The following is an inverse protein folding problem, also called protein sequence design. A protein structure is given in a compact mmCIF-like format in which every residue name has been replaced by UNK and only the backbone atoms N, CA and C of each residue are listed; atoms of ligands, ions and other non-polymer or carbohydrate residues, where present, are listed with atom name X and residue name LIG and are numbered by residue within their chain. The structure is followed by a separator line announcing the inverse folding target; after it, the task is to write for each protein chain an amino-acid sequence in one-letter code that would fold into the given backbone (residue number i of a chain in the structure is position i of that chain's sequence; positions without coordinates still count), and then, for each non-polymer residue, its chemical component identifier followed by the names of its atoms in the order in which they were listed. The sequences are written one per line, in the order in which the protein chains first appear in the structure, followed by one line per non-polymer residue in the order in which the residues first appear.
data_IF_222345954598
#
_entry.id   IF_222345954598
#
_cell.length_a   1.000
_cell.length_b   1.000
_cell.length_c   1.000
_cell.angle_alpha   90.00
_cell.angle_beta   90.00
_cell.angle_gamma   90.00
#
_symmetry.space_group_name_H-M   'P 1'
#
loop_
_entity.id
_entity.type
_entity.pdbx_description
1 polymer ?
#
# COMPACT_ATOMS: atom_id res chain seq x y z
N UNK A 1 63.04 13.14 -38.65
CA UNK A 1 61.95 12.33 -38.64
C UNK A 1 61.66 11.64 -37.45
N UNK A 2 62.53 11.58 -36.47
CA UNK A 2 61.96 10.57 -35.50
C UNK A 2 61.48 11.53 -34.37
N UNK A 3 61.97 13.06 -33.91
CA UNK A 3 60.93 14.20 -33.38
C UNK A 3 59.72 14.64 -33.40
N UNK A 4 59.52 14.34 -34.85
CA UNK A 4 57.96 14.55 -35.55
C UNK A 4 57.07 14.19 -35.25
N UNK A 5 57.23 12.53 -35.26
CA UNK A 5 57.05 11.54 -34.88
C UNK A 5 56.71 11.36 -33.86
N UNK A 6 57.59 11.46 -32.72
CA UNK A 6 57.25 11.82 -31.29
C UNK A 6 56.56 12.68 -30.87
N UNK A 7 56.49 13.75 -31.38
CA UNK A 7 55.98 14.92 -30.91
C UNK A 7 53.98 14.61 -31.29
N UNK A 8 53.54 13.59 -32.73
CA UNK A 8 52.29 13.07 -32.73
C UNK A 8 52.12 12.14 -31.92
N UNK A 9 52.43 11.37 -31.75
CA UNK A 9 52.39 10.06 -30.52
C UNK A 9 52.03 10.88 -29.37
N UNK A 10 52.84 11.48 -29.04
CA UNK A 10 52.85 12.17 -27.64
C UNK A 10 50.89 13.04 -27.29
N UNK A 11 51.09 13.84 -28.55
CA UNK A 11 49.74 14.47 -28.62
C UNK A 11 48.48 13.72 -28.91
N UNK A 12 48.81 12.47 -29.60
CA UNK A 12 47.13 11.32 -29.30
C UNK A 12 47.36 10.33 -28.08
N UNK A 13 48.36 10.66 -27.73
CA UNK A 13 48.30 10.04 -25.85
C UNK A 13 48.11 11.06 -24.45
N UNK A 14 48.12 12.14 -25.45
CA UNK A 14 47.07 13.07 -24.24
C UNK A 14 45.81 13.11 -24.82
N UNK A 15 45.37 12.94 -26.14
CA UNK A 15 43.52 13.34 -26.31
C UNK A 15 43.19 11.66 -26.04
N UNK A 16 44.03 10.75 -25.66
CA UNK A 16 43.41 8.90 -25.41
C UNK A 16 43.23 9.80 -23.70
N UNK A 17 43.98 10.25 -22.78
CA UNK A 17 43.81 10.13 -21.76
C UNK A 17 42.51 11.25 -21.25
N UNK A 18 42.10 12.48 -21.94
CA UNK A 18 41.23 13.49 -22.15
C UNK A 18 40.37 12.54 -22.30
N UNK A 19 40.22 11.98 -23.25
CA UNK A 19 38.84 11.30 -23.53
C UNK A 19 38.85 9.83 -22.15
N UNK A 20 39.63 9.57 -21.59
CA UNK A 20 39.44 8.65 -20.74
C UNK A 20 39.33 9.18 -19.74
N UNK A 21 39.18 10.18 -18.99
CA UNK A 21 39.02 10.68 -17.80
C UNK A 21 37.41 11.44 -18.09
N UNK A 22 37.17 11.94 -19.62
CA UNK A 22 35.63 12.31 -19.58
C UNK A 22 34.82 10.87 -19.64
N UNK A 23 35.18 9.74 -20.26
CA UNK A 23 34.24 8.22 -20.04
C UNK A 23 34.33 8.42 -18.64
N UNK A 24 35.34 8.15 -17.80
CA UNK A 24 35.36 8.19 -16.18
C UNK A 24 34.54 8.97 -15.57
N UNK A 25 34.30 10.59 -15.93
CA UNK A 25 33.31 11.48 -15.50
C UNK A 25 32.04 11.02 -15.65
N UNK A 26 31.73 10.32 -16.97
CA UNK A 26 30.42 10.37 -17.52
C UNK A 26 29.97 9.17 -16.65
N UNK A 27 30.88 8.39 -16.38
CA UNK A 27 30.68 6.94 -15.79
C UNK A 27 30.43 7.36 -13.91
N UNK A 28 31.19 7.80 -13.69
CA UNK A 28 30.59 8.57 -12.63
C UNK A 28 28.60 9.17 -12.32
N UNK A 29 28.93 10.15 -13.06
CA UNK A 29 27.22 10.61 -13.23
C UNK A 29 26.41 9.69 -13.48
N UNK A 30 26.85 8.40 -15.09
CA UNK A 30 26.11 7.32 -14.87
C UNK A 30 25.28 6.81 -13.63
N UNK A 31 26.27 6.06 -12.73
CA UNK A 31 26.15 5.33 -12.03
C UNK A 31 25.52 6.30 -10.43
N UNK A 32 25.37 8.04 -10.61
CA UNK A 32 24.83 8.53 -9.56
C UNK A 32 23.17 9.22 -9.93
N UNK A 33 23.10 9.40 -11.45
CA UNK A 33 21.76 9.50 -11.78
C UNK A 33 20.67 7.86 -11.89
N UNK A 34 21.90 6.76 -12.25
CA UNK A 34 21.09 5.38 -11.61
C UNK A 34 20.71 4.95 -10.40
N UNK A 35 21.27 5.14 -9.40
CA UNK A 35 21.29 5.32 -7.99
C UNK A 35 20.14 6.12 -7.42
N UNK A 36 19.97 7.20 -8.13
CA UNK A 36 18.69 8.34 -8.14
C UNK A 36 17.63 7.76 -8.20
N UNK A 37 17.66 7.06 -9.63
CA UNK A 37 16.70 6.23 -10.27
C UNK A 37 16.23 4.92 -9.44
N UNK A 38 16.97 4.15 -8.91
CA UNK A 38 16.56 3.39 -8.27
C UNK A 38 15.61 3.38 -6.93
N UNK A 39 16.54 4.73 -6.33
CA UNK A 39 15.31 5.58 -5.08
C UNK A 39 13.98 5.56 -5.29
N UNK A 40 13.90 6.23 -6.18
CA UNK A 40 12.67 6.90 -6.94
C UNK A 40 12.01 5.95 -7.65
N UNK A 41 12.21 4.30 -8.11
CA UNK A 41 11.76 3.60 -8.27
C UNK A 41 11.32 2.78 -6.88
N UNK A 42 11.68 2.81 -6.20
CA UNK A 42 11.93 1.86 -4.22
C UNK A 42 10.60 3.51 -3.85
N UNK A 43 10.87 4.47 -3.65
CA UNK A 43 9.73 5.24 -3.20
C UNK A 43 8.04 4.97 -3.86
N UNK A 44 8.13 5.17 -5.16
CA UNK A 44 7.04 5.06 -5.96
C UNK A 44 6.79 3.26 -5.33
N UNK A 45 7.27 2.40 -5.26
CA UNK A 45 6.51 0.92 -5.02
C UNK A 45 5.79 1.11 -3.73
N UNK A 46 6.17 1.77 -2.21
CA UNK A 46 6.25 2.38 -1.07
C UNK A 46 4.84 3.06 -1.28
N UNK A 47 4.93 4.08 -1.74
CA UNK A 47 3.63 4.99 -2.39
C UNK A 47 2.66 4.23 -2.98
N UNK A 48 2.89 3.29 -4.09
CA UNK A 48 1.84 2.68 -4.39
C UNK A 48 1.11 1.20 -2.91
N UNK A 49 1.87 0.92 -2.24
CA UNK A 49 1.29 -0.35 -1.46
C UNK A 49 0.68 0.84 -0.49
N UNK A 50 1.25 2.07 -0.13
CA UNK A 50 0.50 2.69 0.75
C UNK A 50 -0.95 3.21 0.06
N UNK A 51 -1.04 3.34 -1.05
CA UNK A 51 -1.81 3.67 -2.06
C UNK A 51 -3.30 2.37 -1.94
N UNK A 52 -2.68 0.94 -2.11
CA UNK A 52 -3.85 0.20 -2.38
C UNK A 52 -3.85 -0.45 -0.84
N UNK A 53 -3.05 -0.31 0.47
CA UNK A 53 -3.67 -0.34 1.68
C UNK A 53 -4.93 0.71 2.16
N UNK A 54 -4.20 2.31 2.03
CA UNK A 54 -6.15 3.00 2.17
C UNK A 54 -6.81 2.97 0.90
N UNK A 55 -6.39 2.21 -0.16
CA UNK A 55 -8.17 2.03 -1.20
C UNK A 55 -8.87 0.45 -0.26
N UNK A 56 -7.98 -0.41 -0.11
CA UNK A 56 -8.36 -1.60 1.01
C UNK A 56 -9.44 -0.66 2.05
N UNK A 57 -8.41 0.18 3.10
CA UNK A 57 -9.40 0.69 3.84
C UNK A 57 -10.49 1.23 3.78
N UNK A 58 -10.57 2.11 2.60
CA UNK A 58 -11.70 2.67 2.00
C UNK A 58 -12.93 1.42 2.10
N UNK A 59 -12.44 -0.10 1.06
CA UNK A 59 -13.71 -0.60 0.42
C UNK A 59 -14.37 -0.88 1.78
N UNK A 60 -13.10 -1.47 3.25
CA UNK A 60 -14.46 -1.92 4.28
C UNK A 60 -14.48 -0.76 4.90
N UNK A 61 -14.35 0.21 4.60
CA UNK A 61 -15.39 1.48 5.45
C UNK A 61 -16.18 1.42 4.91
N UNK A 62 -16.03 1.32 3.71
CA UNK A 62 -17.66 1.58 2.90
C UNK A 62 -18.45 0.48 3.30
N UNK A 63 -18.17 -0.67 3.10
CA UNK A 63 -18.55 -1.56 3.59
C UNK A 63 -19.72 -1.54 5.32
N UNK A 64 -19.06 -1.83 6.21
CA UNK A 64 -19.24 -1.24 7.14
C UNK A 64 -19.97 0.16 7.32
N UNK A 65 -19.92 0.63 6.77
CA UNK A 65 -21.21 2.22 6.35
C UNK A 65 -22.15 1.89 5.83
N UNK A 66 -22.20 1.03 4.53
CA UNK A 66 -22.98 0.77 4.34
C UNK A 66 -24.74 -0.18 5.38
N UNK A 67 -23.81 -1.19 6.03
CA UNK A 67 -24.30 -2.11 6.83
C UNK A 67 -25.04 -1.41 7.77
N UNK A 68 -24.23 -0.31 8.52
CA UNK A 68 -24.90 0.63 9.48
C UNK A 68 -26.22 1.17 9.10
N UNK A 69 -25.93 2.08 7.58
CA UNK A 69 -27.29 2.47 7.02
C UNK A 69 -28.06 1.83 6.65
N UNK A 70 -28.15 0.41 6.58
CA UNK A 70 -29.38 -0.83 6.31
C UNK A 70 -29.90 -1.06 7.41
N UNK A 71 -29.15 -1.53 8.68
CA UNK A 71 -29.38 -1.08 10.06
C UNK A 71 -30.22 0.08 11.01
N UNK A 72 -30.15 1.00 10.02
CA UNK A 72 -30.38 2.74 10.88
C UNK A 72 -31.88 2.44 10.07
N UNK A 73 -32.39 1.63 8.68
CA UNK A 73 -33.33 1.77 7.54
C UNK A 73 -34.30 0.99 8.77
N UNK A 74 -34.12 -0.14 8.94
CA UNK A 74 -34.79 -1.38 9.57
C UNK A 74 -35.05 -0.96 11.13
N UNK A 75 -33.94 -0.23 12.09
CA UNK A 75 -34.66 0.61 13.32
C UNK A 75 -35.52 1.39 12.96
N UNK A 76 -35.28 2.42 11.70
CA UNK A 76 -37.03 3.54 11.52
C UNK A 76 -38.08 2.82 11.22
N UNK A 77 -38.30 1.71 10.25
CA UNK A 77 -39.32 0.63 10.05
C UNK A 77 -40.07 0.27 11.11
N UNK A 78 -39.07 0.05 12.09
CA UNK A 78 -39.24 -0.97 13.34
C UNK A 78 -39.85 0.30 14.70
N UNK A 79 -39.07 1.83 14.72
CA UNK A 79 -39.66 2.33 15.05
C UNK A 79 -40.96 3.25 14.51
N UNK A 80 -41.17 3.45 13.31
CA UNK A 80 -42.85 3.51 12.60
C UNK A 80 -44.17 2.42 13.25
N UNK A 81 -43.27 1.08 12.99
CA UNK A 81 -44.50 0.18 13.59
C UNK A 81 -44.78 -0.14 15.35
N UNK A 82 -44.21 0.79 15.95
CA UNK A 82 -43.77 0.62 17.21
C UNK A 82 -44.58 1.98 17.74
N UNK A 83 -44.41 2.84 16.87
CA UNK A 83 -45.17 4.09 17.18
C UNK A 83 -47.01 3.90 16.51
N UNK A 84 -47.04 3.43 15.79
CA UNK A 84 -48.07 2.70 15.19
C UNK A 84 -49.39 1.66 16.28
N UNK A 85 -48.56 1.15 17.03
CA UNK A 85 -48.88 -0.02 17.64
C UNK A 85 -49.11 0.65 19.04
N UNK A 86 -48.24 1.38 19.36
CA UNK A 86 -48.53 2.52 20.34
C UNK A 86 -49.72 3.42 20.39
N UNK A 87 -50.14 3.64 19.16
CA UNK A 87 -51.15 4.79 19.14
C UNK A 87 -52.92 4.32 18.95
N UNK A 88 -52.39 2.68 18.66
CA UNK A 88 -53.75 1.66 18.81
C UNK A 88 -54.01 1.23 20.21
N UNK A 89 -52.84 0.74 20.59
CA UNK A 89 -52.67 0.26 22.08
C UNK A 89 -53.56 1.54 22.81
N UNK A 90 -53.36 3.02 22.87
CA UNK A 90 -53.81 3.83 23.56
C UNK A 90 -55.12 4.48 23.28
N UNK A 91 -55.17 4.23 22.16
CA UNK A 91 -57.41 4.21 21.75
C UNK A 91 -57.54 3.03 22.34
N UNK A 92 -57.69 1.70 22.54
CA UNK A 92 -57.74 0.65 22.70
C UNK A 92 -58.12 0.68 24.31
N UNK A 93 -57.35 1.38 25.03
CA UNK A 93 -57.19 1.67 26.39
C UNK A 93 -58.37 2.54 26.65
N UNK A 94 -57.81 3.60 26.22
CA UNK A 94 -59.44 4.93 25.98
C UNK A 94 -60.85 4.35 26.23
N UNK A 95 -60.74 3.27 25.01
CA UNK A 95 -61.95 2.66 25.14
C UNK A 95 -62.25 1.86 26.40
N UNK A 96 -61.53 0.87 26.91
CA UNK A 96 -61.76 -0.17 28.09
C UNK A 96 -61.53 0.90 28.96
N UNK A 97 -61.48 1.87 29.32
CA UNK A 97 -61.36 3.03 30.54
C UNK A 97 -62.99 3.64 30.43
N UNK A 98 -63.05 4.16 29.02
CA UNK A 98 -64.56 4.45 29.06
C UNK A 98 -65.76 3.09 29.54
N UNK A 99 -65.38 1.66 29.31
CA UNK A 99 -66.20 0.90 29.04
C UNK A 99 -66.35 1.10 30.71
N UNK A 100 -64.92 1.03 31.35
CA UNK A 100 -64.65 0.52 32.80
C UNK A 100 -65.03 1.72 34.25
N UNK A 101 -65.43 2.63 33.12
CA UNK A 101 -65.95 3.82 34.18
C UNK A 101 -67.55 3.92 34.16
N UNK A 102 -68.18 3.33 33.52
CA UNK A 102 -69.58 3.24 33.04
C UNK A 102 -69.70 1.94 34.16
N UNK A 103 -69.16 1.45 34.05
CA UNK A 103 -68.92 -0.24 35.24
C UNK A 103 -68.90 -0.11 36.76
N UNK A 104 -68.52 1.50 36.89
CA UNK A 104 -67.55 1.77 38.49
C UNK A 104 -68.78 1.40 39.55
N UNK A 105 -68.60 0.99 41.05
CA UNK A 105 -69.15 0.69 41.71
C UNK A 105 -69.88 0.21 42.71
N UNK A 106 -69.36 -1.35 41.99
CA UNK A 106 -69.65 -2.62 43.10
C UNK A 106 -68.60 -3.26 43.35
N UNK A 107 -68.21 -4.15 44.67
CA UNK A 107 -67.46 -4.91 44.81
C UNK A 107 -67.90 -6.33 44.94
N UNK A 108 -67.74 -7.30 43.92
CA UNK A 108 -67.88 -8.55 43.37
C UNK A 108 -67.95 -9.43 44.98
N UNK A 109 -67.46 -9.40 45.55
CA UNK A 109 -67.16 -10.27 47.20
C UNK A 109 -68.09 -9.54 47.93
N UNK A 110 -68.55 -8.41 48.10
CA UNK A 110 -69.65 -8.52 48.99
C UNK A 110 -70.59 -8.56 48.73
N UNK A 111 -71.22 -8.33 47.70
CA UNK A 111 -72.42 -8.66 46.74
C UNK A 111 -73.02 -10.71 46.67
N UNK A 112 -71.70 -11.02 46.64
CA UNK A 112 -72.29 -12.69 46.45
C UNK A 112 -71.90 -12.58 47.95
N UNK A 113 -71.94 -12.40 49.03
CA UNK A 113 -71.71 -12.74 50.56
C UNK A 113 -73.13 -12.58 50.82
N UNK A 114 -73.81 -11.18 49.99
CA UNK A 114 -75.04 -10.99 50.85
C UNK A 114 -76.25 -11.87 49.86
N UNK A 115 -75.68 -12.12 48.43
CA UNK A 115 -76.47 -13.39 47.95
C UNK A 115 -76.42 -14.50 48.61
N UNK A 116 -75.52 -15.40 49.08
CA UNK A 116 -75.46 -16.52 49.96
C UNK A 116 -76.07 -16.38 51.52
N UNK A 117 -76.14 -15.07 52.21
CA UNK A 117 -76.88 -14.98 53.33
C UNK A 117 -78.48 -14.39 53.51
N UNK A 118 -78.75 -14.12 51.84
CA UNK A 118 -80.34 -14.59 51.89
C UNK A 118 -80.41 -15.49 51.73
N UNK A 119 -80.07 -16.87 50.59
CA UNK A 119 -80.53 -17.97 50.16
C UNK A 119 -80.27 -18.51 51.39
N UNK A 120 -79.15 -18.45 52.24
CA UNK A 120 -79.21 -19.43 53.52
C UNK A 120 -80.33 -19.01 54.47
N UNK A 121 -80.88 -17.36 54.16
CA UNK A 121 -82.25 -17.05 55.07
C UNK A 121 -83.15 -17.88 54.53
N UNK A 122 -83.28 -17.64 53.46
CA UNK A 122 -84.83 -18.67 52.72
C UNK A 122 -84.47 -20.11 53.26
N UNK A 123 -83.54 -20.50 53.02
CA UNK A 123 -83.24 -22.06 53.67
C UNK A 123 -83.42 -22.74 55.11
N UNK A 124 -83.41 -21.61 55.93
CA UNK A 124 -82.87 -22.01 57.42
C UNK A 124 -84.31 -21.77 58.53
N UNK A 125 -85.20 -20.45 57.30
CA UNK A 125 -86.63 -20.07 58.37
C UNK A 125 -87.63 -19.89 57.43
N UNK A 126 -88.52 -20.31 58.88
CA UNK A 126 -90.41 -20.38 57.99
C UNK A 126 -90.56 -19.18 57.89
N UNK A 127 -90.55 -18.22 57.04
CA UNK A 127 -91.36 -17.01 56.16
C UNK A 127 -92.37 -17.00 55.79
N UNK A 128 -93.12 -15.91 55.78
CA UNK A 128 -94.20 -15.76 54.98
C UNK A 128 -93.85 -15.87 53.48
N UNK A 129 -95.08 -15.66 52.73
CA UNK A 129 -95.09 -15.88 51.36
C UNK A 129 -94.77 -14.31 50.52
N UNK A 130 -95.30 -13.34 51.49
CA UNK A 130 -94.66 -11.95 51.19
C UNK A 130 -93.25 -11.93 51.38
N UNK A 131 -92.53 -12.31 52.71
CA UNK A 131 -91.23 -12.13 52.78
C UNK A 131 -90.37 -12.98 51.75
N UNK A 132 -90.63 -14.07 51.49
CA UNK A 132 -89.84 -14.80 50.35
C UNK A 132 -89.46 -14.15 48.96
N UNK A 133 -91.07 -13.84 48.88
CA UNK A 133 -91.21 -13.02 47.47
C UNK A 133 -90.31 -11.61 47.55
N UNK A 134 -90.25 -10.47 48.70
CA UNK A 134 -89.04 -9.50 49.01
C UNK A 134 -87.62 -10.28 48.96
N UNK A 135 -87.13 -11.19 49.70
CA UNK A 135 -86.16 -11.89 49.06
C UNK A 135 -85.76 -12.17 48.30
N UNK A 136 -86.48 -13.29 47.44
CA UNK A 136 -86.21 -13.35 45.88
C UNK A 136 -85.86 -12.09 45.05
N UNK A 137 -86.77 -11.51 44.96
CA UNK A 137 -86.37 -9.84 44.53
C UNK A 137 -85.38 -9.02 45.07
N UNK A 138 -84.83 -8.96 45.55
CA UNK A 138 -83.70 -9.08 46.26
C UNK A 138 -82.11 -9.53 45.71
N UNK A 139 -82.68 -11.32 46.06
CA UNK A 139 -81.11 -11.73 45.14
C UNK A 139 -80.89 -11.62 43.66
N UNK A 140 -82.29 -11.35 43.15
CA UNK A 140 -81.96 -10.79 41.52
C UNK A 140 -81.48 -9.57 41.03
N UNK A 141 -81.83 -8.63 41.76
CA UNK A 141 -81.01 -7.44 41.90
C UNK A 141 -80.12 -7.15 42.18
N UNK A 142 -79.52 -8.25 43.11
CA UNK A 142 -78.05 -8.39 43.53
C UNK A 142 -77.21 -9.70 42.62
N UNK A 143 -78.11 -10.26 41.89
CA UNK A 143 -76.93 -11.25 40.64
C UNK A 143 -77.24 -10.20 39.48
N UNK A 144 -77.95 -9.75 39.48
CA UNK A 144 -78.19 -8.66 38.18
C UNK A 144 -76.78 -7.37 38.42
N UNK A 145 -76.38 -6.90 39.66
CA UNK A 145 -75.20 -5.97 40.20
C UNK A 145 -74.15 -7.08 40.15
N UNK A 146 -73.57 -8.85 40.65
CA UNK A 146 -72.94 -9.31 40.70
C UNK A 146 -72.37 -9.50 39.43
N UNK A 147 -73.32 -9.67 38.29
CA UNK A 147 -73.02 -9.78 36.93
C UNK A 147 -72.56 -8.50 36.43
N UNK A 148 -72.66 -7.64 36.32
CA UNK A 148 -72.20 -6.07 36.06
C UNK A 148 -71.05 -6.27 36.74
N UNK A 149 -70.59 -6.27 38.14
CA UNK A 149 -69.27 -6.40 38.72
C UNK A 149 -68.54 -7.42 38.13
N UNK A 150 -68.73 -8.63 37.57
CA UNK A 150 -67.85 -9.04 37.44
C UNK A 150 -67.59 -8.88 35.82
N UNK A 151 -68.69 -8.26 34.80
CA UNK A 151 -68.20 -8.01 33.59
C UNK A 151 -66.96 -6.23 34.11
N UNK A 152 -67.30 -5.91 34.71
CA UNK A 152 -65.96 -4.66 34.90
C UNK A 152 -64.86 -5.37 35.76
N UNK A 153 -64.73 -6.51 36.11
CA UNK A 153 -63.56 -7.01 36.84
C UNK A 153 -62.77 -7.57 35.29
N UNK A 154 -63.70 -8.04 34.70
CA UNK A 154 -62.80 -8.58 33.87
C UNK A 154 -62.51 -7.51 32.46
N UNK A 155 -62.89 -6.49 32.47
CA UNK A 155 -62.56 -5.38 31.69
C UNK A 155 -61.54 -4.50 32.47
N UNK A 156 -61.36 -4.50 33.63
CA UNK A 156 -60.26 -3.96 34.92
C UNK A 156 -58.99 -4.61 34.25
N UNK A 157 -59.45 -6.67 34.32
CA UNK A 157 -57.74 -7.13 33.69
C UNK A 157 -57.33 -7.37 32.74
N UNK A 158 -58.09 -7.03 31.42
CA UNK A 158 -57.99 -6.96 30.26
C UNK A 158 -57.41 -5.49 29.96
N UNK A 159 -57.19 -4.40 30.56
CA UNK A 159 -56.89 -2.56 30.43
C UNK A 159 -55.86 -2.96 31.41
N UNK A 160 -55.30 -3.45 32.55
CA UNK A 160 -53.97 -3.91 33.15
C UNK A 160 -53.37 -4.54 32.17
N UNK A 161 -53.77 -5.51 31.81
CA UNK A 161 -52.43 -6.69 30.58
C UNK A 161 -52.26 -5.85 29.00
N UNK A 162 -53.61 -5.02 28.49
CA UNK A 162 -52.83 -4.12 27.67
C UNK A 162 -52.28 -2.49 27.68
N UNK A 163 -52.09 -2.53 29.05
CA UNK A 163 -51.42 -1.50 30.19
C UNK A 163 -49.98 -1.90 30.52
N UNK A 164 -49.85 -3.06 30.53
CA UNK A 164 -48.28 -3.99 30.62
C UNK A 164 -47.88 -3.88 29.21
N UNK A 165 -48.59 -4.24 28.46
CA UNK A 165 -48.40 -4.26 27.09
C UNK A 165 -47.82 -3.28 26.20
N UNK A 166 -48.72 -1.96 26.86
CA UNK A 166 -48.13 -0.54 26.40
C UNK A 166 -46.65 0.12 26.73
N UNK A 167 -46.78 -0.17 27.70
CA UNK A 167 -45.89 -0.41 28.98
C UNK A 167 -44.49 -0.99 28.21
N UNK A 168 -44.44 -1.93 28.20
CA UNK A 168 -43.47 -3.08 27.28
C UNK A 168 -43.05 -2.54 26.16
N UNK A 169 -44.24 -2.13 25.31
CA UNK A 169 -43.81 -1.26 23.31
C UNK A 169 -42.98 -0.14 23.78
N UNK A 170 -43.51 0.81 25.00
CA UNK A 170 -42.92 2.21 24.73
C UNK A 170 -41.56 1.85 25.53
N UNK A 171 -41.21 0.93 26.08
CA UNK A 171 -39.39 0.25 26.66
C UNK A 171 -39.06 0.23 25.49
N UNK A 172 -39.47 -0.85 24.76
CA UNK A 172 -38.67 -1.18 23.24
C UNK A 172 -38.38 0.11 22.42
N UNK A 173 -39.59 1.36 22.39
CA UNK A 173 -39.25 2.28 21.49
C UNK A 173 -37.92 2.99 22.18
N UNK A 174 -37.75 3.25 23.14
CA UNK A 174 -36.81 4.17 23.93
C UNK A 174 -35.67 2.80 23.82
N UNK A 175 -35.49 1.79 23.73
CA UNK A 175 -34.10 0.91 23.22
C UNK A 175 -33.84 0.78 22.17
N UNK A 176 -34.62 1.21 20.77
CA UNK A 176 -35.22 1.63 19.45
C UNK A 176 -34.42 2.75 18.87
N UNK A 177 -34.55 3.74 19.95
CA UNK A 177 -34.01 5.39 19.80
C UNK A 177 -32.57 5.54 20.16
N UNK A 178 -32.35 4.62 20.97
CA UNK A 178 -30.74 4.51 21.61
C UNK A 178 -30.29 4.12 20.95
N UNK A 179 -30.31 2.27 19.97
CA UNK A 179 -29.18 2.62 18.87
C UNK A 179 -29.34 3.29 17.63
N UNK A 180 -30.58 3.99 17.63
CA UNK A 180 -30.60 4.65 16.53
C UNK A 180 -29.71 5.96 16.53
N UNK A 181 -29.22 6.30 18.14
CA UNK A 181 -28.57 7.84 17.78
C UNK A 181 -27.59 6.69 17.91
N UNK A 182 -26.86 5.66 18.61
CA UNK A 182 -25.56 5.25 18.78
C UNK A 182 -24.87 4.67 17.10
N UNK A 183 -25.97 4.12 16.23
CA UNK A 183 -25.77 4.11 14.76
C UNK A 183 -25.40 5.72 14.13
N UNK A 184 -26.17 6.26 14.40
CA UNK A 184 -25.97 7.75 13.56
C UNK A 184 -24.60 8.16 14.06
N UNK A 185 -24.15 8.24 15.27
CA UNK A 185 -22.50 8.72 15.60
C UNK A 185 -21.68 8.21 14.65
N UNK A 186 -22.38 6.58 14.94
CA UNK A 186 -21.02 5.38 14.22
C UNK A 186 -21.09 5.77 12.62
N UNK A 187 -21.71 6.28 11.89
CA UNK A 187 -21.92 6.69 11.18
C UNK A 187 -21.62 7.70 10.10
N UNK A 188 -21.97 9.02 11.65
CA UNK A 188 -20.87 10.01 10.86
C UNK A 188 -19.58 9.83 11.74
N UNK A 189 -18.53 9.17 12.61
CA UNK A 189 -17.54 8.73 12.59
C UNK A 189 -16.78 7.92 11.75
N UNK A 190 -17.31 7.25 10.68
CA UNK A 190 -17.16 6.87 9.83
C UNK A 190 -16.76 7.16 8.21
N UNK A 191 -17.74 8.41 8.43
CA UNK A 191 -18.04 9.31 7.24
C UNK A 191 -16.77 10.21 7.20
N UNK A 192 -16.35 11.18 8.84
CA UNK A 192 -15.01 11.38 9.11
C UNK A 192 -13.58 10.74 8.42
N UNK A 193 -13.79 9.65 8.80
CA UNK A 193 -12.71 8.17 8.33
C UNK A 193 -12.41 8.53 6.71
N UNK A 194 -14.01 8.01 6.58
CA UNK A 194 -13.46 7.96 4.98
C UNK A 194 -13.35 9.38 3.65
N UNK A 195 -13.63 10.40 4.94
CA UNK A 195 -13.10 11.53 4.16
C UNK A 195 -11.92 11.77 4.26
N UNK A 196 -11.12 11.76 5.71
CA UNK A 196 -9.65 11.65 5.66
C UNK A 196 -9.02 10.80 4.98
N UNK A 197 -9.22 9.37 4.62
CA UNK A 197 -8.39 8.42 3.91
C UNK A 197 -8.69 8.70 2.43
N UNK A 198 -10.05 9.26 1.70
CA UNK A 198 -9.53 9.94 0.42
C UNK A 198 -8.97 10.75 -0.18
N UNK A 199 -8.59 11.82 0.83
CA UNK A 199 -7.54 13.35 1.16
C UNK A 199 -5.97 12.39 0.94
N UNK A 200 -6.05 11.34 2.31
CA UNK A 200 -4.64 10.67 2.05
C UNK A 200 -4.59 10.00 0.43
N UNK A 201 -5.55 9.25 -0.17
CA UNK A 201 -5.27 8.73 -1.59
C UNK A 201 -4.97 9.73 -2.33
N UNK A 202 -5.84 11.00 -2.41
CA UNK A 202 -5.37 12.30 -3.60
C UNK A 202 -4.13 12.54 -3.09
N UNK A 203 -3.96 12.68 -1.66
CA UNK A 203 -2.48 12.91 -1.47
C UNK A 203 -1.03 12.28 -2.33
N UNK A 204 -1.38 11.03 -2.10
CA UNK A 204 -0.53 9.61 -2.45
C UNK A 204 -0.82 9.37 -4.27
N UNK A 205 -1.85 10.07 -4.32
CA UNK A 205 -1.63 10.09 -6.31
C UNK A 205 -0.93 10.70 -6.51
N UNK A 206 -0.88 12.30 -5.85
CA UNK A 206 -0.22 13.30 -6.44
C UNK A 206 1.60 13.26 -6.59
N UNK A 207 1.84 12.79 -5.03
CA UNK A 207 2.99 11.83 -5.12
C UNK A 207 3.58 10.92 -6.38
N UNK A 208 2.84 10.16 -6.50
CA UNK A 208 3.33 9.04 -7.22
C UNK A 208 3.17 9.68 -8.85
N UNK A 209 2.80 10.58 -9.42
CA UNK A 209 2.63 11.41 -10.35
C UNK A 209 3.69 12.39 -10.89
N UNK A 210 4.32 12.75 -8.98
CA UNK A 210 5.34 13.97 -9.32
C UNK A 210 6.92 12.44 -9.47
N UNK A 211 6.74 11.54 -8.79
CA UNK A 211 7.83 10.27 -9.07
C UNK A 211 7.89 10.03 -10.13
N UNK A 212 6.61 9.76 -10.82
CA UNK A 212 6.74 9.39 -12.22
C UNK A 212 7.48 10.42 -13.24
N UNK A 213 6.90 11.87 -13.12
CA UNK A 213 7.56 12.69 -13.87
C UNK A 213 9.35 12.63 -13.10
N UNK A 214 9.67 12.65 -12.31
CA UNK A 214 11.38 12.61 -11.66
C UNK A 214 11.83 11.61 -12.42
N UNK A 215 10.63 10.10 -12.51
CA UNK A 215 11.76 9.03 -12.92
C UNK A 215 11.75 9.30 -14.61
N UNK A 216 10.50 9.52 -15.05
CA UNK A 216 11.13 9.77 -16.88
C UNK A 216 12.12 11.39 -16.68
N UNK A 217 12.02 11.97 -16.33
CA UNK A 217 13.41 13.01 -16.39
C UNK A 217 14.93 12.07 -16.18
N UNK A 218 14.82 11.46 -14.96
CA UNK A 218 16.47 10.90 -14.36
C UNK A 218 16.53 9.49 -16.31
N UNK A 219 15.34 9.02 -16.67
CA UNK A 219 15.74 7.97 -17.61
C UNK A 219 15.68 9.09 -19.26
N UNK A 220 15.46 9.95 -19.19
CA UNK A 220 16.03 11.13 -19.96
C UNK A 220 17.42 11.43 -20.33
N UNK A 221 17.89 11.45 -18.73
CA UNK A 221 19.66 12.32 -18.83
C UNK A 221 20.22 10.81 -18.74
N UNK A 222 19.76 9.68 -18.11
CA UNK A 222 20.41 8.25 -18.93
C UNK A 222 20.61 7.75 -19.55
N UNK A 223 19.65 8.14 -20.47
CA UNK A 223 19.69 8.08 -22.32
C UNK A 223 20.86 9.36 -23.04
N UNK A 224 20.79 10.33 -22.30
CA UNK A 224 21.32 11.02 -22.87
C UNK A 224 23.09 10.74 -22.66
N UNK A 225 23.55 10.41 -21.49
CA UNK A 225 24.94 10.18 -21.16
C UNK A 225 25.53 8.83 -21.64
N UNK A 226 24.31 7.99 -21.65
CA UNK A 226 24.82 6.93 -22.79
C UNK A 226 25.16 7.01 -24.31
N UNK A 227 24.27 7.79 -25.06
CA UNK A 227 24.74 8.34 -26.30
C UNK A 227 25.60 9.11 -26.14
N UNK A 228 26.31 9.94 -25.47
CA UNK A 228 27.42 10.82 -25.17
C UNK A 228 28.70 9.43 -24.76
N UNK A 229 28.25 8.94 -24.14
CA UNK A 229 29.23 7.41 -24.05
C UNK A 229 29.65 7.02 -25.56
N UNK A 230 29.03 6.45 -25.86
CA UNK A 230 29.00 5.48 -27.14
C UNK A 230 29.67 6.52 -27.74
N UNK A 231 29.64 7.92 -28.00
CA UNK A 231 30.20 8.88 -29.17
C UNK A 231 31.79 8.94 -28.57
N UNK A 232 31.74 9.36 -27.62
CA UNK A 232 33.45 9.43 -26.92
C UNK A 232 33.93 7.72 -26.70
N UNK A 233 33.81 6.73 -26.83
CA UNK A 233 34.21 5.51 -26.91
C UNK A 233 34.23 5.14 -28.22
N UNK A 234 33.91 5.91 -29.23
CA UNK A 234 33.80 5.24 -30.86
C UNK A 234 34.87 6.07 -30.81
N UNK A 235 34.87 7.58 -30.89
CA UNK A 235 36.66 8.78 -31.14
C UNK A 235 37.67 8.03 -30.37
N UNK A 236 37.64 7.27 -29.01
CA UNK A 236 38.75 6.88 -27.72
C UNK A 236 39.22 5.64 -29.30
N UNK A 237 38.43 4.56 -29.49
CA UNK A 237 38.37 3.27 -30.61
C UNK A 237 39.46 3.82 -31.31
N UNK A 238 38.90 5.03 -32.63
CA UNK A 238 39.48 5.74 -33.77
C UNK A 238 41.08 6.13 -32.98
N UNK A 239 41.26 7.05 -32.15
CA UNK A 239 42.44 7.21 -32.03
C UNK A 239 43.60 5.83 -31.04
N UNK A 240 42.88 4.98 -30.62
CA UNK A 240 43.28 4.01 -30.39
C UNK A 240 44.07 3.25 -31.28
N UNK A 241 43.59 3.21 -32.79
CA UNK A 241 43.58 2.31 -33.62
C UNK A 241 44.57 2.83 -34.91
N UNK A 242 44.65 4.43 -34.57
CA UNK A 242 45.26 5.21 -35.25
C UNK A 242 46.61 5.19 -34.45
N UNK A 243 46.80 4.96 -32.99
CA UNK A 243 48.08 5.19 -32.28
C UNK A 243 48.80 3.66 -32.41
N UNK A 244 48.02 2.46 -32.90
CA UNK A 244 48.08 1.43 -32.96
C UNK A 244 48.84 1.32 -34.36
N UNK A 245 48.08 1.99 -35.27
CA UNK A 245 48.93 2.34 -36.65
C UNK A 245 49.98 2.84 -36.67
N UNK A 246 50.21 3.71 -36.41
CA UNK A 246 51.79 4.72 -36.28
C UNK A 246 52.57 3.84 -35.90
N UNK A 247 52.37 2.87 -35.00
CA UNK A 247 53.37 1.93 -34.00
C UNK A 247 53.70 0.90 -34.91
N UNK A 248 52.84 0.34 -35.49
CA UNK A 248 52.97 -0.92 -36.40
C UNK A 248 53.93 -0.15 -37.34
N UNK A 249 53.20 0.96 -37.72
CA UNK A 249 54.66 1.44 -39.68
C UNK A 249 55.67 1.98 -39.12
N UNK A 250 56.07 2.31 -37.28
CA UNK A 250 57.62 2.72 -36.80
C UNK A 250 57.91 1.35 -37.23
N UNK A 251 57.40 0.51 -35.92
CA UNK A 251 57.58 -1.04 -36.64
C UNK A 251 58.25 -1.62 -37.23
N UNK A 252 57.27 -1.61 -38.06
CA UNK A 252 57.36 -2.35 -39.65
C UNK A 252 58.49 -1.75 -40.44
N UNK A 253 58.61 0.01 -40.74
CA UNK A 253 59.61 0.76 -41.07
C UNK A 253 61.49 -0.15 -40.26
N UNK A 254 61.13 0.29 -39.39
CA UNK A 254 62.38 -0.34 -38.20
C UNK A 254 62.55 -1.84 -38.54
N UNK A 255 61.69 -2.83 -39.16
CA UNK A 255 62.33 -4.08 -39.27
C UNK A 255 62.46 -4.54 -40.96
N UNK A 256 61.75 -3.43 -41.88
CA UNK A 256 62.40 -3.06 -43.06
C UNK A 256 64.06 -2.68 -43.37
N UNK A 257 63.87 -1.91 -42.67
CA UNK A 257 65.52 -1.18 -42.52
C UNK A 257 66.50 -1.79 -41.70
N UNK A 258 66.06 -2.64 -40.88
CA UNK A 258 67.07 -3.51 -40.28
C UNK A 258 67.50 -5.17 -41.42
N UNK A 259 66.24 -5.29 -42.64
CA UNK A 259 66.06 -6.42 -43.32
C UNK A 259 67.21 -5.76 -44.25
N UNK A 260 66.94 -4.45 -44.92
CA UNK A 260 67.67 -3.78 -46.11
C UNK A 260 69.12 -4.24 -45.72
N UNK A 261 69.37 -3.68 -43.85
CA UNK A 261 70.72 -3.71 -43.96
C UNK A 261 71.20 -5.08 -43.82
N UNK A 262 70.63 -5.96 -43.95
CA UNK A 262 70.90 -7.50 -44.12
C UNK A 262 71.20 -8.13 -45.60
N UNK A 263 70.15 -7.34 -46.93
CA UNK A 263 70.08 -7.55 -47.67
C UNK A 263 71.07 -6.89 -48.71
N UNK A 264 71.33 -5.71 -48.35
CA UNK A 264 72.75 -4.82 -48.74
C UNK A 264 74.29 -5.24 -48.57
N UNK A 265 74.41 -6.26 -47.90
CA UNK A 265 75.18 -6.92 -47.62
C UNK A 265 74.82 -8.47 -48.05
N UNK A 266 75.10 -8.87 -49.12
CA UNK A 266 74.73 -9.81 -50.65
C UNK A 266 75.41 -11.25 -50.26
N UNK A 267 74.97 -12.23 -49.72
CA UNK A 267 75.74 -13.66 -49.88
C UNK A 267 76.59 -13.72 -49.70
N UNK A 268 77.27 -14.43 -48.80
CA UNK A 268 78.05 -16.11 -49.29
C UNK A 268 76.91 -16.83 -47.68
N UNK A 269 76.35 -17.94 -48.41
CA UNK A 269 76.14 -19.44 -47.74
C UNK A 269 77.20 -19.81 -46.91
N UNK A 270 77.08 -20.46 -45.54
CA UNK A 270 78.04 -20.94 -45.03
C UNK A 270 78.26 -20.69 -43.86
N UNK A 271 77.80 -21.84 -42.75
CA UNK A 271 78.32 -21.79 -41.24
C UNK A 271 79.34 -20.98 -40.55
N UNK A 272 79.08 -20.26 -39.77
CA UNK A 272 80.29 -19.54 -38.40
C UNK A 272 80.26 -18.13 -38.41
N UNK A 273 79.89 -17.23 -37.82
CA UNK A 273 80.58 -16.18 -37.55
C UNK A 273 79.58 -15.91 -36.29
N UNK A 274 79.35 -16.06 -35.12
CA UNK A 274 78.79 -15.68 -33.82
C UNK A 274 79.69 -14.95 -32.87
N UNK A 275 80.90 -14.25 -33.32
CA UNK A 275 81.83 -12.91 -32.31
C UNK A 275 81.63 -11.88 -31.89
N UNK A 276 81.54 -10.67 -32.71
CA UNK A 276 80.87 -9.66 -33.21
C UNK A 276 79.85 -8.84 -32.59
N UNK A 277 78.65 -10.09 -33.01
CA UNK A 277 77.07 -8.92 -32.47
C UNK A 277 77.12 -8.98 -31.13
N UNK A 278 77.59 -10.34 -30.07
CA UNK A 278 77.30 -10.48 -29.12
C UNK A 278 78.04 -9.50 -28.12
N UNK A 279 79.33 -8.80 -28.65
CA UNK A 279 80.11 -7.53 -27.73
C UNK A 279 79.19 -6.57 -27.79
N UNK A 280 78.37 -5.92 -28.83
CA UNK A 280 77.24 -4.83 -29.25
C UNK A 280 76.35 -5.15 -28.48
N UNK A 281 75.64 -6.00 -28.46
CA UNK A 281 74.32 -6.13 -27.39
C UNK A 281 74.88 -5.93 -26.22
N UNK A 282 75.51 -6.75 -25.63
CA UNK A 282 76.02 -6.71 -24.28
C UNK A 282 76.39 -5.28 -24.14
N UNK A 283 77.07 -4.51 -24.33
CA UNK A 283 77.15 -3.03 -24.31
C UNK A 283 76.32 -2.57 -24.25
N UNK A 284 75.45 -2.56 -25.33
CA UNK A 284 74.04 -1.77 -25.02
C UNK A 284 73.33 -1.92 -23.88
N UNK A 285 72.96 -3.46 -23.83
CA UNK A 285 72.69 -4.23 -22.60
C UNK A 285 73.21 -3.23 -21.29
N UNK A 286 74.01 -3.25 -20.90
CA UNK A 286 74.54 -2.52 -20.30
C UNK A 286 74.46 -0.98 -19.55
N UNK A 287 74.46 -0.53 -21.39
CA UNK A 287 74.16 1.02 -21.14
C UNK A 287 72.39 1.26 -20.89
N UNK A 288 71.61 0.51 -21.50
CA UNK A 288 70.15 -0.15 -20.70
C UNK A 288 70.26 -0.33 -18.96
N UNK A 289 70.56 -1.36 -18.69
CA UNK A 289 70.68 -0.99 -17.50
C UNK A 289 71.24 -0.53 -16.43
N UNK A 290 72.35 0.55 -16.95
CA UNK A 290 72.74 1.89 -15.51
C UNK A 290 71.82 2.81 -16.06
N UNK A 291 71.23 3.10 -16.96
CA UNK A 291 69.99 3.96 -17.20
C UNK A 291 68.95 3.49 -16.38
N UNK A 292 68.29 1.86 -16.24
CA UNK A 292 67.45 1.29 -15.38
C UNK A 292 68.11 1.49 -13.87
N UNK A 293 68.80 1.59 -13.53
CA UNK A 293 69.20 1.86 -12.09
C UNK A 293 69.13 3.33 -11.85
N UNK A 294 69.68 3.87 -12.71
CA UNK A 294 69.64 5.35 -12.28
C UNK A 294 68.56 6.59 -12.63
N UNK A 295 67.30 5.51 -12.75
CA UNK A 295 65.76 5.24 -12.43
C UNK A 295 65.85 6.56 -13.69
N UNK A 296 66.61 6.84 -15.00
CA UNK A 296 65.89 7.08 -16.35
C UNK A 296 65.16 6.56 -17.07
N UNK A 297 64.61 7.12 -17.57
CA UNK A 297 62.92 6.88 -19.02
C UNK A 297 63.57 5.73 -19.67
N UNK A 298 63.57 4.23 -20.08
CA UNK A 298 64.38 4.17 -21.04
C UNK A 298 63.27 3.97 -22.70
N UNK A 299 64.45 4.16 -23.54
CA UNK A 299 63.53 3.88 -24.83
C UNK A 299 62.94 2.60 -25.54
N UNK A 300 62.02 2.45 -26.07
CA UNK A 300 61.38 1.50 -26.37
C UNK A 300 62.46 0.30 -26.97
N UNK A 301 63.68 0.96 -28.00
CA UNK A 301 64.61 -0.08 -27.82
C UNK A 301 65.53 -0.58 -26.84
N UNK A 302 65.64 0.41 -26.05
CA UNK A 302 66.37 -0.44 -25.19
C UNK A 302 65.54 -1.18 -23.57
N UNK A 303 64.30 -1.28 -23.78
CA UNK A 303 63.03 -2.04 -23.13
C UNK A 303 63.50 -3.20 -23.72
N UNK A 304 63.47 -2.95 -25.39
CA UNK A 304 63.49 -4.51 -26.05
C UNK A 304 64.79 -5.25 -26.32
N UNK A 305 66.03 -4.67 -26.07
CA UNK A 305 67.19 -5.27 -26.20
C UNK A 305 67.01 -5.98 -24.27
N UNK A 306 66.61 -5.89 -23.54
CA UNK A 306 67.00 -5.86 -21.86
C UNK A 306 65.55 -6.98 -21.90
N UNK A 307 64.27 -7.10 -22.58
CA UNK A 307 63.70 -8.59 -22.62
C UNK A 307 62.51 -8.91 -23.76
N UNK A 308 63.38 -8.16 -24.75
CA UNK A 308 63.15 -8.70 -26.07
C UNK A 308 63.68 -10.36 -26.44
N UNK A 309 64.10 -10.96 -25.59
CA UNK A 309 64.78 -12.40 -25.33
C UNK A 309 64.08 -13.41 -24.65
N UNK A 310 63.13 -12.66 -23.61
CA UNK A 310 62.48 -13.56 -22.76
C UNK A 310 60.87 -14.08 -23.26
N UNK A 311 60.81 -13.73 -24.28
CA UNK A 311 59.42 -13.90 -24.93
C UNK A 311 59.41 -15.69 -25.70
N UNK A 312 60.80 -16.04 -25.52
CA UNK A 312 60.25 -17.65 -26.38
C UNK A 312 60.68 -18.79 -25.27
N UNK A 313 60.60 -18.51 -24.06
CA UNK A 313 60.79 -19.50 -22.89
C UNK A 313 59.75 -19.78 -21.50
N UNK A 314 58.98 -18.66 -21.63
CA UNK A 314 57.58 -18.94 -20.69
C UNK A 314 56.08 -19.34 -21.55
N UNK A 315 56.59 -19.89 -22.33
CA UNK A 315 55.33 -21.21 -22.59
C UNK A 315 55.12 -22.23 -21.53
N UNK A 316 55.08 -22.24 -20.49
CA UNK A 316 55.12 -23.15 -19.68
C UNK A 316 55.16 -23.01 -17.76
N UNK A 317 53.52 -23.43 -17.61
CA UNK A 317 52.92 -23.60 -16.41
C UNK A 317 52.75 -22.37 -15.30
N UNK A 318 51.63 -22.49 -15.19
CA UNK A 318 51.04 -21.44 -14.09
C UNK A 318 49.39 -21.57 -14.24
#
# INVERSE_FOLDING_TARGET
MSKLADDAEEELLKKISDLKEELEKLDVEYNKVLQELRSLKQKKSEYFEKLNSVRSQIETVRKEYTDRLTELKQLKERKQSLLSALQEMRKQLEELKAVNDKLQGLNVNSVEKKIKNLEWRLQTFTLSLEEEKKIIEKISELERKLEEARKALKVKERSNEERAEFLAKRLELSTVREKMKKIFDEINEKRKILQGLKEEREKLKKEILEVKAKIEEQRSKLAKIKDEKRAKSEELRKYQEQLKKSKDEVFNSYYARAKDVKEGKGETKGYAENGKSKEILDRKKKIAEEKLKNGERLSFEELLILYGDQSKDNGGSG
#
